data_IF_438950331109
#
_entry.id   IF_438950331109
#
_cell.length_a   1.000
_cell.length_b   1.000
_cell.length_c   1.000
_cell.angle_alpha   90.00
_cell.angle_beta   90.00
_cell.angle_gamma   90.00
#
_symmetry.space_group_name_H-M   'P 1'
#
loop_
_entity.id
_entity.type
_entity.pdbx_description
1 polymer ?
#
# COMPACT_ATOMS: atom_id res chain seq x y z
N UNK A 1 -30.11 -33.34 28.19
CA UNK A 1 -28.81 -32.76 27.45
C UNK A 1 -30.19 -31.40 26.56
N UNK A 2 -30.07 -30.00 27.11
CA UNK A 2 -30.61 -29.17 26.01
C UNK A 2 -29.54 -28.58 25.22
N UNK A 3 -30.33 -28.39 24.32
CA UNK A 3 -29.23 -27.44 23.40
C UNK A 3 -30.03 -26.32 23.24
N UNK A 4 -29.38 -25.45 23.26
CA UNK A 4 -29.38 -23.31 23.82
C UNK A 4 -29.47 -23.23 22.14
N UNK A 5 -30.69 -22.94 21.48
CA UNK A 5 -31.04 -21.94 20.48
C UNK A 5 -29.84 -20.54 20.43
N UNK A 6 -29.04 -20.73 20.12
CA UNK A 6 -28.27 -19.09 19.72
C UNK A 6 -29.21 -17.87 19.19
N UNK A 7 -29.43 -17.17 19.77
CA UNK A 7 -30.62 -16.45 19.17
C UNK A 7 -29.21 -15.47 18.44
N UNK A 8 -29.31 -15.33 17.14
CA UNK A 8 -28.84 -14.90 15.68
C UNK A 8 -29.38 -13.50 16.41
N UNK A 9 -28.68 -12.70 16.33
CA UNK A 9 -28.85 -10.98 16.54
C UNK A 9 -28.70 -10.58 15.30
N UNK A 10 -29.79 -10.56 14.24
CA UNK A 10 -29.88 -9.73 13.32
C UNK A 10 -29.82 -8.73 13.66
N UNK A 11 -28.31 -8.08 13.40
CA UNK A 11 -28.16 -6.71 13.12
C UNK A 11 -28.43 -6.41 11.88
N UNK A 12 -29.82 -6.19 12.02
CA UNK A 12 -29.64 -5.62 10.46
C UNK A 12 -29.46 -4.04 10.42
N UNK A 13 -28.70 -3.87 10.38
CA UNK A 13 -27.26 -2.73 9.89
C UNK A 13 -26.23 -2.80 9.09
N UNK A 14 -26.70 -3.71 8.18
CA UNK A 14 -25.92 -3.59 6.80
C UNK A 14 -26.89 -2.34 6.20
N UNK A 15 -26.75 -1.35 6.85
CA UNK A 15 -26.80 0.01 5.97
C UNK A 15 -26.20 -0.26 4.88
N UNK A 16 -26.65 -0.86 3.36
CA UNK A 16 -25.82 -0.63 2.35
C UNK A 16 -25.39 0.66 1.39
N UNK A 17 -24.66 1.78 2.82
CA UNK A 17 -24.55 2.78 2.24
C UNK A 17 -23.50 2.69 0.77
N UNK A 18 -23.82 2.59 -0.48
CA UNK A 18 -22.96 2.70 -1.17
C UNK A 18 -21.56 3.36 -0.70
N UNK A 19 -20.53 3.08 0.25
CA UNK A 19 -19.78 3.66 0.35
C UNK A 19 -18.67 3.83 -0.48
N UNK A 20 -18.81 4.68 -1.53
CA UNK A 20 -17.34 4.88 -2.38
C UNK A 20 -16.30 5.63 -1.63
N UNK A 21 -15.28 4.44 -1.27
CA UNK A 21 -14.11 5.32 -0.91
C UNK A 21 -13.10 6.18 -1.74
N UNK A 22 -13.61 7.09 -1.90
CA UNK A 22 -12.76 7.91 -2.73
C UNK A 22 -11.10 7.58 -2.89
N UNK A 23 -10.73 7.42 -3.38
CA UNK A 23 -8.89 6.63 -3.40
C UNK A 23 -8.14 7.94 -4.13
N UNK A 24 -7.63 9.05 -2.76
CA UNK A 24 -7.00 9.85 -3.67
C UNK A 24 -5.43 9.75 -4.45
N UNK A 25 -4.69 9.90 -4.62
CA UNK A 25 -3.49 10.05 -5.28
C UNK A 25 -2.21 9.94 -3.97
N UNK A 26 -2.91 10.59 -2.51
CA UNK A 26 -1.73 10.49 -1.21
C UNK A 26 -1.99 9.21 -1.58
N UNK A 27 -3.62 8.48 -1.11
CA UNK A 27 -3.81 7.30 -0.51
C UNK A 27 -2.61 6.31 -1.02
N UNK A 28 -2.62 5.88 -2.80
CA UNK A 28 -1.81 5.24 -3.51
C UNK A 28 -0.68 5.62 -2.89
N UNK A 29 -0.26 6.96 -2.79
CA UNK A 29 1.32 7.34 -2.75
C UNK A 29 1.52 6.59 -1.35
N UNK A 30 0.88 6.47 -0.22
CA UNK A 30 1.09 5.85 1.40
C UNK A 30 0.64 4.49 0.81
N UNK A 31 -0.01 4.17 0.25
CA UNK A 31 -0.22 2.56 0.45
C UNK A 31 0.96 1.60 -0.49
N UNK A 32 1.70 2.55 -1.11
CA UNK A 32 3.17 1.94 -2.14
C UNK A 32 4.11 2.36 -0.94
N UNK A 33 4.28 3.45 -0.59
CA UNK A 33 5.23 3.28 0.83
C UNK A 33 5.07 2.05 1.55
N UNK A 34 4.20 1.98 2.11
CA UNK A 34 3.45 0.56 3.20
C UNK A 34 4.08 -0.68 2.56
N UNK A 35 4.07 -0.82 1.31
CA UNK A 35 4.30 -2.14 0.21
C UNK A 35 5.70 -2.58 0.31
N UNK A 36 6.02 -1.33 0.28
CA UNK A 36 7.51 -1.16 0.38
C UNK A 36 8.06 -1.67 1.02
N UNK A 37 7.78 -1.05 2.44
CA UNK A 37 8.19 -1.61 3.96
C UNK A 37 8.23 -2.74 4.04
N UNK A 38 6.93 -3.03 3.63
CA UNK A 38 6.17 -5.15 4.28
C UNK A 38 6.91 -5.80 2.96
N UNK A 39 7.72 -5.11 2.54
CA UNK A 39 8.47 -6.43 1.15
C UNK A 39 9.81 -6.48 1.64
N UNK A 40 10.41 -5.05 2.67
CA UNK A 40 11.70 -4.99 3.11
C UNK A 40 12.49 -4.23 2.32
N UNK A 41 11.93 -3.42 1.44
CA UNK A 41 12.71 -2.61 0.66
C UNK A 41 12.10 -0.95 1.25
N UNK A 42 12.55 -0.20 2.18
CA UNK A 42 11.95 0.84 2.90
C UNK A 42 12.44 1.69 1.44
N UNK A 43 11.91 2.75 0.95
CA UNK A 43 11.86 3.96 0.44
C UNK A 43 13.41 4.86 0.16
N UNK A 44 13.34 4.93 1.68
CA UNK A 44 15.08 5.78 1.92
C UNK A 44 15.86 4.77 1.44
N UNK A 45 15.83 3.58 1.48
CA UNK A 45 17.02 3.13 1.30
C UNK A 45 17.27 2.84 0.20
N UNK A 46 16.09 2.35 -0.76
CA UNK A 46 16.41 2.34 -2.42
C UNK A 46 16.89 3.67 -2.84
N UNK A 47 16.11 4.61 -2.74
CA UNK A 47 16.57 6.14 -2.74
C UNK A 47 18.24 6.19 -2.65
N UNK A 48 18.73 6.08 -1.37
CA UNK A 48 19.90 6.36 -1.15
C UNK A 48 20.83 4.98 -2.20
N UNK A 49 20.42 3.87 -2.26
CA UNK A 49 21.24 3.02 -3.23
C UNK A 49 20.68 3.56 -4.62
N UNK A 50 19.83 3.86 -5.27
CA UNK A 50 19.38 4.79 -6.17
C UNK A 50 20.62 5.54 -6.45
N UNK A 51 20.56 6.48 -5.59
CA UNK A 51 21.61 7.64 -5.72
C UNK A 51 23.21 7.48 -6.06
N UNK A 52 23.56 6.30 -5.06
CA UNK A 52 24.65 5.89 -4.75
C UNK A 52 25.28 5.10 -6.16
N UNK A 53 24.60 4.34 -6.91
CA UNK A 53 24.27 3.15 -7.62
C UNK A 53 24.49 1.95 -7.34
N UNK A 54 25.17 1.80 -5.41
CA UNK A 54 24.74 0.70 -5.19
C UNK A 54 24.01 -0.40 -4.88
N UNK A 55 23.44 -0.85 -5.79
CA UNK A 55 21.85 -1.77 -5.02
C UNK A 55 22.84 -2.63 -4.25
N UNK A 56 22.16 -3.14 -2.77
CA UNK A 56 22.08 -4.43 -1.96
C UNK A 56 21.82 -5.81 -2.74
N UNK A 57 20.89 -5.60 -3.91
CA UNK A 57 20.43 -6.95 -4.87
C UNK A 57 19.61 -6.90 -6.10
N UNK A 58 19.81 -8.09 -6.78
CA UNK A 58 18.80 -7.30 -7.84
C UNK A 58 17.24 -7.04 -7.43
N UNK A 59 16.87 -8.00 -6.36
CA UNK A 59 15.97 -7.22 -6.18
C UNK A 59 15.20 -5.93 -5.48
N UNK A 60 16.02 -5.43 -4.92
CA UNK A 60 16.55 -4.07 -4.76
C UNK A 60 16.32 -3.23 -5.76
N UNK A 61 17.22 -3.71 -6.71
CA UNK A 61 17.03 -2.76 -8.10
C UNK A 61 15.78 -2.97 -9.02
N UNK A 62 15.09 -3.91 -8.89
CA UNK A 62 14.00 -4.03 -9.67
C UNK A 62 12.53 -3.41 -8.81
N UNK A 63 12.39 -3.25 -7.77
CA UNK A 63 11.62 -2.58 -6.71
C UNK A 63 11.83 -1.50 -7.04
N UNK A 64 13.23 -0.81 -7.02
CA UNK A 64 13.21 0.76 -7.46
C UNK A 64 12.36 0.97 -8.60
N UNK A 65 12.76 0.22 -9.74
CA UNK A 65 12.03 0.62 -11.45
C UNK A 65 10.69 0.55 -11.24
N UNK A 66 10.45 -0.46 -10.34
CA UNK A 66 8.61 -0.72 -10.36
C UNK A 66 8.24 0.22 -9.56
N UNK A 67 9.04 1.44 -8.34
CA UNK A 67 8.32 2.24 -7.94
C UNK A 67 8.87 3.55 -8.74
N UNK A 68 9.50 3.31 -9.54
CA UNK A 68 9.52 4.98 -10.45
C UNK A 68 8.37 4.71 -11.64
N UNK A 69 8.58 3.86 -12.30
CA UNK A 69 7.38 3.17 -13.42
C UNK A 69 5.97 3.51 -12.57
N UNK A 70 5.50 3.65 -11.24
CA UNK A 70 4.11 3.63 -11.03
C UNK A 70 4.57 5.25 -9.51
N UNK A 71 5.62 5.87 -10.36
CA UNK A 71 5.00 7.18 -9.60
C UNK A 71 5.51 8.29 -11.22
N UNK A 72 4.75 8.09 -12.08
CA UNK A 72 4.36 9.00 -13.12
C UNK A 72 3.72 10.35 -12.45
N UNK A 73 3.83 10.90 -11.37
CA UNK A 73 2.92 11.88 -10.85
C UNK A 73 3.87 12.72 -10.09
N UNK A 74 5.43 12.86 -9.67
CA UNK A 74 6.33 14.36 -9.60
C UNK A 74 7.36 15.13 -10.66
N UNK A 75 6.25 15.63 -11.46
CA UNK A 75 7.54 16.72 -12.15
C UNK A 75 8.21 17.26 -10.64
N UNK A 76 9.37 17.89 -10.82
CA UNK A 76 10.14 18.43 -10.05
C UNK A 76 9.52 19.59 -10.31
N UNK A 77 9.10 20.59 -8.90
CA UNK A 77 8.97 21.93 -9.19
C UNK A 77 10.07 22.66 -10.00
N UNK A 78 9.74 23.74 -10.90
CA UNK A 78 10.92 24.37 -11.24
C UNK A 78 12.20 25.21 -10.75
#
# INVERSE_FOLDING_TARGET
>A
MTTAAIPLEEDDSFDDEDTVVEVTAEDLHQAWLNALQVAGYPYEELEEQARTGAFKSAAAHRSWHIVKSLLPWREPPA
#
